data_IF_437189869517
#
_entry.id   IF_437189869517
#
_cell.length_a   1.000
_cell.length_b   1.000
_cell.length_c   1.000
_cell.angle_alpha   90.00
_cell.angle_beta   90.00
_cell.angle_gamma   90.00
#
_symmetry.space_group_name_H-M   'P 1'
#
loop_
_entity.id
_entity.type
_entity.pdbx_description
1 polymer ?
#
# COMPACT_ATOMS: atom_id res chain seq x y z
N UNK A 1 5.09 6.73 -20.06
CA UNK A 1 3.55 7.17 -20.61
C UNK A 1 2.51 7.49 -19.53
N UNK A 2 2.32 8.10 -18.63
CA UNK A 2 1.16 8.71 -18.03
C UNK A 2 0.05 8.90 -19.36
N UNK A 3 -1.27 8.72 -19.65
CA UNK A 3 -1.78 9.03 -20.54
C UNK A 3 -3.06 9.80 -19.76
N UNK A 4 -3.12 9.24 -18.44
CA UNK A 4 -4.51 9.83 -18.01
C UNK A 4 -4.45 10.25 -16.37
N UNK A 5 -2.98 9.74 -16.05
CA UNK A 5 -3.00 10.42 -14.25
C UNK A 5 -2.76 9.04 -13.53
N UNK A 6 -3.13 7.98 -13.90
CA UNK A 6 -2.84 6.77 -13.54
C UNK A 6 -1.95 5.49 -14.85
N UNK A 7 -1.50 5.09 -13.95
CA UNK A 7 -0.84 3.61 -14.75
C UNK A 7 -0.84 2.30 -14.20
N UNK A 8 -1.10 1.36 -15.15
CA UNK A 8 -0.82 -0.17 -14.72
C UNK A 8 -0.39 -0.96 -15.12
N UNK A 9 0.36 -1.86 -14.68
CA UNK A 9 0.92 -3.18 -15.49
C UNK A 9 0.65 -4.60 -14.90
N UNK A 10 0.67 -5.66 -15.52
CA UNK A 10 0.94 -6.75 -15.25
C UNK A 10 1.79 -6.80 -14.41
N UNK A 11 1.71 -8.25 -12.85
CA UNK A 11 2.53 -8.77 -12.48
C UNK A 11 4.53 -8.94 -13.12
N UNK A 12 3.81 -9.70 -14.13
CA UNK A 12 5.30 -10.38 -14.49
C UNK A 12 6.29 -9.42 -15.00
N UNK A 13 5.79 -8.06 -15.55
CA UNK A 13 6.00 -6.92 -16.11
C UNK A 13 6.61 -6.15 -15.43
N UNK A 14 6.06 -5.87 -14.14
CA UNK A 14 6.83 -5.02 -12.89
C UNK A 14 7.33 -5.77 -11.92
N UNK A 15 7.39 -6.71 -12.01
CA UNK A 15 8.36 -8.14 -11.32
C UNK A 15 9.81 -7.92 -11.86
N UNK A 16 9.58 -7.96 -13.36
CA UNK A 16 10.87 -8.15 -14.33
C UNK A 16 11.30 -6.84 -13.91
N UNK A 17 10.94 -5.44 -14.51
CA UNK A 17 10.97 -3.93 -14.08
C UNK A 17 11.47 -3.22 -12.80
N UNK A 18 11.24 -4.34 -11.92
CA UNK A 18 11.84 -4.19 -10.46
C UNK A 18 12.80 -4.84 -9.85
N UNK A 19 13.52 -6.00 -10.80
CA UNK A 19 14.35 -6.87 -10.86
C UNK A 19 13.63 -8.10 -9.47
N UNK A 20 12.75 -8.03 -9.39
CA UNK A 20 12.29 -9.26 -8.52
C UNK A 20 11.77 -10.46 -9.19
N UNK A 21 12.30 -11.45 -8.15
CA UNK A 21 12.06 -12.67 -8.67
C UNK A 21 11.28 -13.94 -7.94
N UNK A 22 10.26 -14.25 -8.63
CA UNK A 22 8.99 -15.22 -7.98
C UNK A 22 9.99 -16.79 -7.38
N UNK A 23 10.66 -16.71 -6.34
CA UNK A 23 11.59 -17.56 -5.89
C UNK A 23 11.11 -17.78 -4.23
N UNK A 24 11.82 -18.25 -3.42
CA UNK A 24 11.86 -18.49 -2.22
C UNK A 24 11.68 -17.08 -1.42
N UNK A 25 12.67 -16.69 -1.76
CA UNK A 25 12.61 -15.08 -1.05
C UNK A 25 11.42 -14.51 -1.40
N UNK A 26 10.82 -14.39 -2.49
CA UNK A 26 9.83 -13.37 -2.43
C UNK A 26 8.51 -13.79 -1.78
N UNK A 27 8.71 -15.54 -1.52
CA UNK A 27 7.60 -16.23 -0.80
C UNK A 27 8.26 -15.75 0.52
N UNK A 28 8.83 -16.17 1.12
CA UNK A 28 9.31 -15.55 2.46
C UNK A 28 8.52 -14.10 2.72
N UNK A 29 9.03 -13.05 1.90
CA UNK A 29 8.26 -11.89 1.49
C UNK A 29 6.60 -11.86 1.76
N UNK A 30 6.15 -12.52 0.35
CA UNK A 30 4.76 -12.75 0.84
C UNK A 30 3.91 -13.04 2.07
N UNK A 31 4.97 -14.02 2.79
CA UNK A 31 4.47 -14.90 4.06
C UNK A 31 3.99 -13.37 5.31
N UNK A 32 4.71 -12.34 4.93
CA UNK A 32 4.50 -11.26 5.97
C UNK A 32 2.87 -11.02 6.01
N UNK A 33 2.06 -11.33 4.78
CA UNK A 33 0.51 -10.68 4.76
C UNK A 33 0.05 -12.25 5.40
N UNK A 34 0.75 -13.35 6.26
CA UNK A 34 -0.19 -14.10 7.23
C UNK A 34 0.08 -13.35 8.38
N UNK A 35 0.86 -12.56 9.18
CA UNK A 35 1.35 -12.18 10.12
C UNK A 35 0.68 -10.43 10.59
N UNK A 36 -0.58 -10.34 9.52
CA UNK A 36 -0.84 -8.89 9.85
C UNK A 36 -1.71 -8.80 10.35
N UNK A 37 -2.24 -8.05 11.34
CA UNK A 37 -3.41 -7.79 13.06
C UNK A 37 -4.22 -7.02 12.23
N UNK A 38 -5.49 -7.31 12.91
CA UNK A 38 -6.46 -6.97 12.58
C UNK A 38 -6.59 -5.13 12.89
N UNK A 39 -7.47 -5.22 11.63
CA UNK A 39 -7.91 -3.62 11.74
C UNK A 39 -9.17 -3.52 12.88
N UNK A 40 -8.76 -2.56 14.01
CA UNK A 40 -10.10 -2.46 15.07
C UNK A 40 -10.36 -0.92 15.07
N UNK A 41 -9.99 -0.39 13.83
CA UNK A 41 -10.33 1.20 13.65
C UNK A 41 -11.75 0.82 12.19
N UNK A 42 -11.96 0.12 11.80
CA UNK A 42 -13.50 -0.27 10.73
C UNK A 42 -15.08 0.09 11.71
N UNK A 43 -15.02 1.34 10.97
CA UNK A 43 -16.01 2.15 11.50
C UNK A 43 -17.84 1.13 10.38
N UNK A 44 -17.65 0.17 10.18
CA UNK A 44 -18.60 -0.35 9.41
C UNK A 44 -18.71 -1.58 10.85
N UNK A 45 -17.74 -2.34 11.52
CA UNK A 45 -18.11 -2.69 12.55
C UNK A 45 -16.88 -4.23 11.56
N UNK A 46 -16.90 -4.67 10.83
CA UNK A 46 -15.90 -5.34 10.32
C UNK A 46 -15.20 -6.37 10.82
N UNK A 47 -14.65 -7.30 10.39
CA UNK A 47 -13.56 -7.82 10.91
C UNK A 47 -12.70 -8.40 10.02
N UNK A 48 -12.71 -8.25 8.59
CA UNK A 48 -12.38 -8.98 7.48
C UNK A 48 -11.00 -8.25 7.40
N UNK A 49 -10.61 -6.59 7.83
CA UNK A 49 -9.47 -6.42 7.26
C UNK A 49 -8.12 -6.39 8.03
N UNK A 50 -6.96 -6.83 7.76
CA UNK A 50 -6.02 -6.93 8.10
C UNK A 50 -4.46 -5.85 8.00
N UNK A 51 -3.93 -5.30 9.07
CA UNK A 51 -2.91 -4.35 8.41
C UNK A 51 -1.53 -4.05 9.61
N UNK A 52 -0.65 -3.73 9.20
CA UNK A 52 0.03 -2.92 9.88
C UNK A 52 0.66 -1.34 9.10
N UNK A 53 1.29 -0.80 9.82
CA UNK A 53 1.54 0.32 9.09
C UNK A 53 3.40 1.29 9.85
N UNK A 54 3.52 1.50 8.79
CA UNK A 54 5.23 2.33 9.30
C UNK A 54 5.03 3.53 8.34
N UNK A 55 6.48 4.50 8.72
CA UNK A 55 6.50 5.54 7.07
C UNK A 55 8.16 5.69 7.08
N UNK A 56 8.39 6.01 6.14
CA UNK A 56 9.98 6.26 5.47
C UNK A 56 9.86 7.80 5.00
N UNK A 57 11.17 8.45 5.13
CA UNK A 57 11.33 9.22 4.16
C UNK A 57 13.02 8.63 2.89
N UNK A 58 12.32 9.07 2.12
CA UNK A 58 13.06 8.72 0.54
C UNK A 58 14.16 9.91 0.44
N UNK A 59 15.04 9.84 -0.47
CA UNK A 59 15.87 11.46 -1.22
C UNK A 59 16.57 10.35 -1.95
N UNK A 60 16.02 10.74 -3.78
CA UNK A 60 16.68 9.68 -4.42
C UNK A 60 18.31 10.36 -4.61
N UNK A 61 18.66 11.73 -4.14
CA UNK A 61 20.15 12.23 -4.28
C UNK A 61 20.91 10.64 -3.42
N UNK A 62 20.94 10.19 -2.60
CA UNK A 62 21.12 9.38 -1.71
C UNK A 62 20.61 7.53 -2.00
N UNK A 63 19.53 7.79 -2.34
CA UNK A 63 18.76 6.60 -2.91
C UNK A 63 18.43 5.73 -1.42
N UNK A 64 18.51 6.75 -0.48
CA UNK A 64 18.21 5.66 0.98
C UNK A 64 17.03 5.71 1.59
N UNK A 65 16.31 4.56 1.91
CA UNK A 65 14.87 4.40 2.60
C UNK A 65 15.33 5.04 4.29
N UNK A 66 14.96 5.83 4.39
CA UNK A 66 15.25 5.71 6.10
C UNK A 66 13.92 6.44 7.47
N UNK A 67 13.42 4.74 7.92
CA UNK A 67 12.38 4.33 8.73
C UNK A 67 12.17 5.34 9.78
N UNK A 68 10.85 6.11 9.44
CA UNK A 68 10.82 6.95 10.45
C UNK A 68 10.18 6.44 11.71
N UNK A 69 10.33 7.24 12.59
CA UNK A 69 9.66 6.97 14.13
C UNK A 69 8.31 6.39 14.27
N UNK A 70 7.85 5.28 14.82
CA UNK A 70 6.67 4.80 14.33
C UNK A 70 5.33 5.95 15.41
N UNK A 71 4.55 6.38 13.98
CA UNK A 71 3.45 6.97 14.79
C UNK A 71 2.04 6.61 14.67
N UNK A 72 0.72 6.87 14.95
CA UNK A 72 -0.46 7.10 14.41
C UNK A 72 -0.97 7.39 12.91
N UNK A 73 -1.43 6.50 12.17
CA UNK A 73 -1.81 6.94 10.85
C UNK A 73 -3.04 8.10 10.89
N UNK A 74 -2.90 8.99 10.19
CA UNK A 74 -3.79 10.15 10.23
C UNK A 74 -3.51 10.48 9.05
N UNK A 75 -5.03 10.86 8.82
CA UNK A 75 -5.73 11.45 7.08
C UNK A 75 -6.68 12.68 8.13
N UNK A 76 -6.58 13.76 6.60
CA UNK A 76 -6.76 14.75 7.66
C UNK A 76 -8.74 14.91 7.26
N UNK A 77 -9.30 15.57 7.86
CA UNK A 77 -11.25 15.52 7.85
C UNK A 77 -11.54 16.09 6.32
N UNK A 78 -10.74 16.87 5.91
CA UNK A 78 -10.82 17.28 4.24
C UNK A 78 -10.42 16.04 3.31
N UNK A 79 -9.49 15.32 3.64
CA UNK A 79 -9.53 13.94 2.99
C UNK A 79 -9.80 12.78 2.84
N UNK A 80 -10.19 12.56 4.66
CA UNK A 80 -11.20 11.22 4.42
C UNK A 80 -12.42 11.54 5.41
N UNK A 81 -13.49 11.18 5.09
CA UNK A 81 -14.70 12.44 5.80
C UNK A 81 -15.39 11.42 6.50
N UNK A 82 -14.64 9.91 6.62
CA UNK A 82 -15.19 8.62 7.54
C UNK A 82 -14.41 8.89 8.23
N UNK A 83 -12.93 8.74 7.83
CA UNK A 83 -11.85 8.29 9.39
C UNK A 83 -10.92 9.18 9.66
N UNK A 84 -10.93 10.43 8.84
CA UNK A 84 -10.47 12.07 9.08
C UNK A 84 -10.67 12.50 10.36
N UNK A 85 -9.28 13.35 10.82
CA UNK A 85 -8.88 14.03 12.10
C UNK A 85 -9.23 12.76 13.41
N UNK A 86 -8.59 11.72 13.11
CA UNK A 86 -8.73 10.55 14.04
C UNK A 86 -7.46 9.67 13.66
N UNK A 87 -6.68 9.96 15.08
CA UNK A 87 -5.25 8.90 15.11
C UNK A 87 -5.74 7.74 15.39
N UNK A 88 -5.02 6.50 14.13
CA UNK A 88 -5.20 5.05 14.58
C UNK A 88 -3.60 4.51 14.53
N UNK A 89 -3.36 4.46 15.28
CA UNK A 89 -2.20 2.72 16.31
C UNK A 89 -2.68 1.76 15.56
N UNK A 90 -1.62 2.10 14.33
CA UNK A 90 -1.94 0.36 13.74
C UNK A 90 -0.27 0.31 14.57
N UNK A 91 -0.24 -1.50 14.16
CA UNK A 91 1.33 -1.62 14.55
C UNK A 91 2.12 -2.16 13.62
N UNK A 92 3.60 -1.56 13.86
CA UNK A 92 4.49 -1.18 12.51
C UNK A 92 4.41 -2.71 12.14
N UNK A 93 5.12 -1.69 10.79
CA UNK A 93 6.23 -3.37 10.16
C UNK A 93 6.87 -4.31 11.28
N UNK A 94 6.86 -5.38 10.88
CA UNK A 94 8.09 -6.65 11.14
C UNK A 94 9.30 -6.02 11.02
N UNK A 95 10.04 -5.71 11.27
CA UNK A 95 11.77 -5.56 11.18
C UNK A 95 12.00 -6.71 10.00
N UNK A 96 11.80 -8.26 9.96
CA UNK A 96 11.93 -8.70 8.72
C UNK A 96 11.22 -8.42 7.62
N UNK A 97 10.03 -7.49 7.64
CA UNK A 97 9.57 -6.78 6.20
C UNK A 97 10.58 -6.02 6.12
N UNK A 98 10.91 -4.64 6.81
CA UNK A 98 11.06 -3.85 6.70
C UNK A 98 12.64 -3.87 5.59
N UNK A 99 13.40 -5.17 6.04
CA UNK A 99 14.73 -5.22 6.13
C UNK A 99 14.61 -5.84 5.08
N UNK A 100 13.86 -6.14 4.17
CA UNK A 100 13.65 -7.37 3.42
C UNK A 100 13.97 -6.78 1.56
N UNK A 101 14.97 -7.70 1.03
CA UNK A 101 15.45 -6.68 -0.49
C UNK A 101 14.28 -6.73 -1.35
N UNK A 102 13.19 -7.74 -0.94
CA UNK A 102 12.28 -7.46 -2.01
C UNK A 102 11.41 -6.21 -1.83
N UNK A 103 11.22 -5.60 -0.26
CA UNK A 103 10.39 -4.13 -0.12
C UNK A 103 11.44 -3.59 -0.99
N UNK A 104 12.87 -3.36 -0.56
CA UNK A 104 13.24 -2.52 -1.46
C UNK A 104 13.38 -2.39 -2.30
N UNK A 105 13.51 -3.14 -3.25
CA UNK A 105 13.08 -3.48 -5.01
C UNK A 105 11.98 -3.10 -5.02
N UNK A 106 10.82 -3.32 -4.39
CA UNK A 106 9.35 -2.66 -4.86
C UNK A 106 9.56 -1.28 -4.25
N UNK A 107 9.98 -0.52 -3.34
CA UNK A 107 10.34 0.71 -2.77
C UNK A 107 10.99 1.30 -4.09
N UNK A 108 12.02 0.83 -4.24
CA UNK A 108 12.97 1.77 -5.25
C UNK A 108 11.98 1.49 -6.93
N UNK A 109 11.60 0.74 -7.05
CA UNK A 109 10.77 0.30 -8.61
C UNK A 109 9.78 1.61 -8.53
N UNK A 110 8.89 1.92 -7.46
CA UNK A 110 7.90 2.89 -7.60
C UNK A 110 8.70 4.07 -7.70
N UNK A 111 9.69 4.62 -6.65
CA UNK A 111 10.72 6.22 -6.17
C UNK A 111 11.06 6.33 -7.60
N UNK A 112 11.71 5.28 -8.12
CA UNK A 112 12.14 5.74 -9.49
C UNK A 112 10.88 6.73 -10.74
N UNK A 113 9.95 5.85 -10.44
CA UNK A 113 8.38 6.06 -11.57
C UNK A 113 8.09 7.35 -11.39
N UNK A 114 8.42 7.51 -10.01
CA UNK A 114 7.47 8.69 -9.35
C UNK A 114 8.41 9.92 -9.31
N UNK A 115 10.05 9.82 -9.29
CA UNK A 115 10.37 10.69 -9.30
C UNK A 115 10.51 11.40 -10.32
N UNK A 116 10.89 10.38 -11.50
CA UNK A 116 10.64 11.11 -12.86
C UNK A 116 9.24 11.73 -13.27
N UNK A 117 8.46 11.30 -12.87
CA UNK A 117 6.98 11.67 -13.10
C UNK A 117 6.57 13.37 -12.63
N UNK A 118 7.17 13.05 -11.51
CA UNK A 118 6.57 14.66 -10.52
C UNK A 118 8.37 15.42 -10.80
N UNK A 119 9.12 15.02 -11.33
CA UNK A 119 10.55 16.11 -11.10
C UNK A 119 10.98 16.43 -9.57
N UNK A 120 10.70 15.32 -8.61
CA UNK A 120 10.83 15.68 -7.45
C UNK A 120 11.25 14.32 -6.23
N UNK A 121 12.34 14.48 -5.77
CA UNK A 121 13.42 13.26 -5.57
C UNK A 121 13.11 13.07 -3.91
N UNK A 122 12.45 13.56 -3.58
CA UNK A 122 12.47 13.62 -1.63
C UNK A 122 10.69 13.49 -1.62
N UNK A 123 10.43 12.07 -0.94
CA UNK A 123 9.61 11.67 -0.46
C UNK A 123 9.71 11.15 1.01
N UNK A 124 7.86 11.79 1.20
CA UNK A 124 7.34 10.90 3.02
C UNK A 124 6.37 9.92 2.27
N UNK A 125 6.86 8.63 2.81
CA UNK A 125 6.27 6.94 2.14
C UNK A 125 5.53 6.71 3.01
N UNK A 126 4.75 6.54 2.95
CA UNK A 126 3.18 5.75 3.90
C UNK A 126 3.50 4.31 3.63
N UNK A 127 3.61 3.39 3.84
CA UNK A 127 3.65 1.78 3.62
C UNK A 127 2.02 1.08 4.64
N UNK A 128 1.77 0.48 3.71
CA UNK A 128 -0.01 -0.14 4.55
C UNK A 128 0.17 -1.75 3.52
N UNK A 129 0.71 -2.58 4.43
CA UNK A 129 0.49 -3.95 4.00
C UNK A 129 -0.83 -4.09 4.21
N UNK A 130 -1.42 -4.47 3.39
CA UNK A 130 -3.22 -5.05 3.94
C UNK A 130 -3.95 -6.44 3.51
N UNK A 131 -4.36 -6.91 3.97
CA UNK A 131 -5.00 -8.22 3.79
C UNK A 131 -6.23 -8.36 3.99
N UNK A 132 -7.26 -8.55 2.71
CA UNK A 132 -8.94 -8.28 2.63
C UNK A 132 -9.04 -9.54 2.81
N UNK A 133 -9.71 -10.41 3.86
CA UNK A 133 -10.41 -12.00 4.31
C UNK A 133 -12.16 -11.65 3.66
N UNK A 134 -12.65 -12.68 2.94
CA UNK A 134 -13.85 -12.62 2.69
C UNK A 134 -14.27 -14.21 3.00
N UNK A 135 -15.22 -14.56 3.83
CA UNK A 135 -15.77 -15.87 4.15
C UNK A 135 -17.30 -15.88 4.11
N UNK A 136 -17.59 -16.94 4.45
CA UNK A 136 -19.04 -17.22 4.28
C UNK A 136 -20.14 -16.58 5.02
N UNK A 137 -20.86 -15.48 4.65
CA UNK A 137 -21.71 -14.15 5.49
C UNK A 137 -20.75 -13.18 5.34
N UNK A 138 -19.75 -13.25 5.51
CA UNK A 138 -18.57 -12.00 5.72
C UNK A 138 -18.08 -11.42 4.06
N UNK A 139 -18.80 -10.47 3.89
CA UNK A 139 -17.66 -9.98 2.30
C UNK A 139 -16.87 -8.88 2.83
N UNK A 140 -15.86 -9.55 2.24
CA UNK A 140 -14.40 -8.50 2.41
C UNK A 140 -14.69 -7.25 1.55
N UNK A 141 -14.66 -5.99 1.83
CA UNK A 141 -14.64 -4.88 1.81
C UNK A 141 -13.48 -4.00 1.68
N UNK A 142 -12.35 -4.16 0.48
CA UNK A 142 -11.46 -2.72 0.64
C UNK A 142 -11.55 -1.31 1.21
N UNK A 143 -12.31 -1.06 0.49
CA UNK A 143 -12.75 0.20 0.83
C UNK A 143 -14.38 0.29 0.63
N UNK A 144 -14.93 0.33 1.78
CA UNK A 144 -15.81 0.20 2.18
C UNK A 144 -17.03 1.43 1.87
N UNK A 145 -15.85 2.63 2.12
CA UNK A 145 -16.23 4.07 1.86
C UNK A 145 -16.53 4.44 0.24
N UNK A 146 -16.40 3.54 -0.58
CA UNK A 146 -16.68 3.53 -2.45
C UNK A 146 -15.26 4.19 -2.57
N UNK A 147 -15.55 5.00 -4.10
CA UNK A 147 -14.71 5.97 -4.75
C UNK A 147 -14.26 7.12 -3.58
N UNK A 148 -12.87 7.29 -3.62
CA UNK A 148 -12.70 7.73 -2.90
C UNK A 148 -10.79 8.95 -3.64
N UNK A 149 -10.23 9.41 -2.64
CA UNK A 149 -9.21 9.71 -2.83
C UNK A 149 -8.29 9.44 -1.80
N UNK A 150 -6.96 9.30 -1.61
CA UNK A 150 -6.61 9.23 -0.49
C UNK A 150 -5.50 10.16 0.35
N UNK A 151 -5.69 12.12 -0.44
CA UNK A 151 -4.74 13.35 0.20
C UNK A 151 -3.53 13.24 -0.02
N UNK A 152 -2.70 11.98 -0.79
CA UNK A 152 -1.43 12.06 -1.05
C UNK A 152 -0.91 12.24 -2.48
N UNK A 153 0.18 12.76 -2.94
CA UNK A 153 0.39 13.38 -4.29
C UNK A 153 0.69 12.06 -5.10
N UNK A 154 0.98 10.68 -4.97
CA UNK A 154 0.70 9.76 -5.53
C UNK A 154 0.05 8.54 -4.63
N UNK A 155 -0.49 7.54 -5.29
CA UNK A 155 -0.90 6.37 -4.53
C UNK A 155 -0.12 4.93 -5.29
N UNK A 156 0.29 4.06 -4.88
CA UNK A 156 1.06 2.39 -5.50
C UNK A 156 -0.05 1.83 -4.74
N UNK A 157 -0.14 0.78 -5.53
CA UNK A 157 -0.92 -0.59 -5.31
C UNK A 157 -0.26 -1.38 -6.21
N UNK A 158 0.53 -2.29 -4.83
CA UNK A 158 1.00 -3.73 -5.00
C UNK A 158 0.21 -5.38 -4.91
N UNK A 159 -0.44 -5.75 -5.91
CA UNK A 159 -0.60 -7.10 -5.36
C UNK A 159 0.26 -7.78 -4.98
N UNK A 160 0.54 -8.46 -3.65
CA UNK A 160 0.59 -9.68 -3.14
C UNK A 160 0.48 -11.21 -3.42
N UNK A 161 -1.08 -11.14 -3.40
CA UNK A 161 -1.75 -12.43 -3.60
C UNK A 161 -2.95 -12.45 -3.33
N UNK A 162 -3.90 -13.40 -4.32
CA UNK A 162 -5.21 -13.06 -4.35
C UNK A 162 -5.47 -15.05 -4.19
N UNK A 163 -6.46 -15.56 -3.89
CA UNK A 163 -6.91 -16.44 -3.25
C UNK A 163 -8.18 -16.98 -2.89
N UNK A 164 -8.61 -18.00 -3.86
CA UNK A 164 -9.96 -18.33 -3.26
C UNK A 164 -11.06 -17.19 -3.36
N UNK A 165 -11.21 -16.26 -4.00
CA UNK A 165 -12.25 -15.07 -3.91
C UNK A 165 -12.45 -14.43 -5.71
N UNK A 166 -13.64 -14.05 -5.64
CA UNK A 166 -14.05 -13.16 -6.64
C UNK A 166 -14.30 -11.86 -6.07
N UNK A 167 -14.52 -10.85 -7.58
CA UNK A 167 -14.53 -9.48 -6.84
C UNK A 167 -13.08 -9.03 -7.13
N UNK A 168 -12.75 -7.77 -6.22
CA UNK A 168 -11.74 -7.16 -5.64
C UNK A 168 -11.30 -6.62 -7.33
N UNK A 169 -12.21 -6.16 -7.84
CA UNK A 169 -11.22 -4.91 -8.97
C UNK A 169 -11.32 -3.78 -8.67
N UNK A 170 -10.45 -3.35 -9.15
CA UNK A 170 -9.94 -1.52 -9.10
C UNK A 170 -10.40 -1.15 -10.27
N UNK A 171 -11.32 0.20 -9.66
CA UNK A 171 -11.80 0.96 -10.44
C UNK A 171 -11.52 2.48 -10.17
N UNK A 172 -10.88 3.13 -11.54
CA UNK A 172 -10.02 4.39 -11.50
C UNK A 172 -11.06 5.33 -12.08
N UNK A 173 -11.40 6.81 -11.92
CA UNK A 173 -12.24 7.58 -12.93
C UNK A 173 -11.73 8.81 -12.73
N UNK A 174 -11.80 10.00 -12.99
CA UNK A 174 -11.53 11.60 -13.17
C UNK A 174 -12.00 11.75 -11.96
N UNK A 175 -11.29 12.91 -11.35
CA UNK A 175 -12.35 13.62 -10.04
C UNK A 175 -13.33 14.12 -10.06
N UNK A 176 -13.27 14.31 -11.22
CA UNK A 176 -14.69 15.02 -11.92
C UNK A 176 -16.06 13.92 -12.31
N UNK A 177 -16.03 12.57 -12.54
CA UNK A 177 -16.53 12.25 -13.36
C UNK A 177 -17.18 10.75 -12.07
#
# INVERSE_FOLDING_TARGET
MVTNGWWFSKGERAEACFGIEIDAAWKNFADHWNRLLLDEYMRDGGTYRYRRYSAFEYDATDGIFRLLPHAPYEQSKSVNHLNGGFKRHFEPLENSFIDHPVLEKILTGFCRILCEAARHDRWNIKIHPYRIVARDGVNGKPAPEGLHQDGVDFIACYMIGRVNVTGGMSMITDASK
#
